data_IF_293168530008
#
_entry.id   IF_293168530008
#
_cell.length_a   1.000
_cell.length_b   1.000
_cell.length_c   1.000
_cell.angle_alpha   90.00
_cell.angle_beta   90.00
_cell.angle_gamma   90.00
#
_symmetry.space_group_name_H-M   'P 1'
#
loop_
_entity.id
_entity.type
_entity.pdbx_description
1 polymer ?
2 non-polymer ?
3 non-polymer ?
4 water ?
#
# COMPACT_ATOMS: atom_id res chain seq x y z
N UNK A 1 -40.47 7.56 -13.34
CA UNK A 1 -40.16 6.39 -14.15
C UNK A 1 -38.69 6.35 -14.59
N UNK A 2 -38.19 5.17 -14.92
CA UNK A 2 -36.74 4.99 -15.01
C UNK A 2 -36.16 5.36 -16.37
N UNK A 3 -35.29 6.35 -16.37
CA UNK A 3 -34.68 6.82 -17.61
C UNK A 3 -33.20 6.48 -17.73
N UNK A 4 -32.52 6.36 -16.59
CA UNK A 4 -31.05 6.23 -16.58
C UNK A 4 -30.60 5.03 -15.73
N UNK A 5 -29.73 4.20 -16.29
CA UNK A 5 -29.09 3.14 -15.50
C UNK A 5 -27.58 3.32 -15.57
N UNK A 6 -26.93 3.43 -14.42
CA UNK A 6 -25.48 3.58 -14.36
C UNK A 6 -24.84 2.33 -13.76
N UNK A 7 -23.59 2.04 -14.13
CA UNK A 7 -22.97 0.80 -13.69
C UNK A 7 -21.50 0.93 -13.30
N UNK A 8 -21.17 0.32 -12.16
CA UNK A 8 -19.78 0.22 -11.73
C UNK A 8 -19.11 -0.85 -12.59
N UNK A 9 -17.79 -0.75 -12.73
CA UNK A 9 -17.06 -1.68 -13.61
C UNK A 9 -16.44 -2.88 -12.86
N UNK A 10 -15.46 -2.64 -12.01
CA UNK A 10 -14.70 -3.70 -11.38
C UNK A 10 -15.57 -4.53 -10.47
N UNK A 11 -15.62 -5.81 -10.72
CA UNK A 11 -16.44 -6.75 -10.01
C UNK A 11 -17.94 -6.59 -10.22
N UNK A 12 -18.37 -5.80 -11.19
CA UNK A 12 -19.74 -5.93 -11.65
C UNK A 12 -19.85 -6.34 -13.13
N UNK A 13 -18.95 -5.86 -13.98
CA UNK A 13 -18.94 -6.27 -15.38
C UNK A 13 -17.84 -7.32 -15.68
N UNK A 14 -16.94 -7.51 -14.74
CA UNK A 14 -15.89 -8.54 -14.84
C UNK A 14 -15.23 -8.72 -13.47
N UNK A 15 -14.50 -9.82 -13.31
CA UNK A 15 -13.72 -10.06 -12.10
C UNK A 15 -12.57 -9.06 -12.02
N UNK A 16 -12.41 -8.38 -10.89
CA UNK A 16 -11.34 -7.37 -10.79
C UNK A 16 -9.94 -7.98 -10.82
N UNK A 17 -9.74 -9.02 -10.02
CA UNK A 17 -8.39 -9.52 -9.69
C UNK A 17 -7.45 -9.91 -10.84
N UNK A 18 -7.92 -10.76 -11.79
CA UNK A 18 -6.96 -11.33 -12.74
C UNK A 18 -6.24 -10.30 -13.63
N UNK A 19 -6.97 -9.36 -14.22
CA UNK A 19 -6.35 -8.40 -15.13
C UNK A 19 -5.35 -7.50 -14.41
N UNK A 20 -5.61 -7.21 -13.15
CA UNK A 20 -4.74 -6.33 -12.38
C UNK A 20 -3.48 -7.08 -11.95
N UNK A 21 -3.64 -8.34 -11.55
CA UNK A 21 -2.49 -9.19 -11.26
C UNK A 21 -1.57 -9.29 -12.46
N UNK A 22 -2.15 -9.58 -13.62
CA UNK A 22 -1.38 -9.64 -14.85
C UNK A 22 -0.69 -8.33 -15.15
N UNK A 23 -1.39 -7.23 -14.91
CA UNK A 23 -0.83 -5.90 -15.11
C UNK A 23 0.39 -5.65 -14.21
N UNK A 24 0.26 -5.99 -12.94
CA UNK A 24 1.35 -5.82 -12.00
C UNK A 24 2.57 -6.62 -12.47
N UNK A 25 2.33 -7.84 -12.94
CA UNK A 25 3.41 -8.72 -13.39
C UNK A 25 4.08 -8.18 -14.65
N UNK A 26 3.27 -7.67 -15.58
CA UNK A 26 3.78 -7.07 -16.80
C UNK A 26 4.58 -5.80 -16.46
N UNK A 27 4.11 -5.09 -15.45
CA UNK A 27 4.78 -3.88 -15.00
C UNK A 27 6.10 -4.30 -14.37
N UNK A 28 6.05 -5.33 -13.54
CA UNK A 28 7.25 -5.86 -12.92
C UNK A 28 8.28 -6.28 -13.98
N UNK A 29 7.82 -7.01 -15.00
CA UNK A 29 8.71 -7.55 -16.03
C UNK A 29 9.37 -6.46 -16.90
N UNK A 30 8.59 -5.50 -17.36
CA UNK A 30 9.08 -4.41 -18.21
C UNK A 30 10.12 -3.55 -17.50
N UNK A 31 10.01 -3.43 -16.18
CA UNK A 31 10.95 -2.62 -15.40
C UNK A 31 12.29 -3.33 -15.16
N UNK A 32 12.27 -4.66 -15.13
CA UNK A 32 13.51 -5.43 -14.99
C UNK A 32 14.26 -5.40 -16.32
N UNK A 33 13.54 -5.01 -17.37
CA UNK A 33 14.11 -4.95 -18.70
C UNK A 33 14.69 -3.58 -18.99
N UNK A 34 13.86 -2.55 -18.87
CA UNK A 34 14.23 -1.21 -19.31
C UNK A 34 14.78 -0.37 -18.16
N UNK A 35 14.59 -0.82 -16.93
CA UNK A 35 15.08 -0.08 -15.77
C UNK A 35 15.84 -0.98 -14.78
N UNK A 36 16.95 -1.59 -15.24
CA UNK A 36 17.69 -2.55 -14.42
C UNK A 36 18.26 -1.99 -13.11
N UNK A 37 18.36 -0.67 -12.98
CA UNK A 37 18.94 -0.09 -11.77
C UNK A 37 17.96 -0.07 -10.60
N UNK A 38 16.67 -0.14 -10.91
CA UNK A 38 15.67 -0.17 -9.84
C UNK A 38 15.73 -1.50 -9.08
N UNK A 39 15.69 -2.60 -9.82
CA UNK A 39 15.81 -3.92 -9.22
C UNK A 39 14.57 -4.34 -8.45
N UNK A 40 14.56 -5.59 -7.96
CA UNK A 40 13.42 -6.16 -7.22
C UNK A 40 13.03 -5.28 -6.04
N UNK A 41 11.88 -4.63 -6.16
CA UNK A 41 11.41 -3.73 -5.12
C UNK A 41 10.22 -4.31 -4.37
N UNK A 42 10.36 -4.44 -3.04
CA UNK A 42 9.28 -4.93 -2.19
C UNK A 42 8.04 -4.05 -2.27
N UNK A 43 6.89 -4.72 -2.37
CA UNK A 43 5.59 -4.05 -2.33
C UNK A 43 5.58 -3.02 -1.21
N UNK A 44 6.25 -3.34 -0.15
CA UNK A 44 6.31 -2.47 1.00
C UNK A 44 6.96 -1.13 0.70
N UNK A 45 7.90 -1.12 -0.22
CA UNK A 45 8.65 0.04 -0.59
C UNK A 45 7.86 0.99 -1.48
N UNK A 46 6.91 0.48 -2.24
CA UNK A 46 6.07 1.36 -3.02
C UNK A 46 5.03 2.02 -2.13
N UNK A 47 4.57 1.28 -1.13
CA UNK A 47 3.57 1.75 -0.20
C UNK A 47 4.08 2.96 0.57
N UNK A 48 5.34 2.95 0.95
CA UNK A 48 5.91 4.10 1.64
C UNK A 48 5.93 5.36 0.82
N UNK A 49 6.25 5.23 -0.45
CA UNK A 49 6.26 6.37 -1.37
C UNK A 49 4.83 6.83 -1.61
N UNK A 50 3.96 5.87 -1.88
CA UNK A 50 2.55 6.14 -2.06
C UNK A 50 2.01 6.90 -0.84
N UNK A 51 2.34 6.42 0.35
CA UNK A 51 1.83 7.01 1.59
C UNK A 51 2.35 8.41 1.77
N UNK A 52 3.54 8.67 1.22
CA UNK A 52 4.18 9.97 1.31
C UNK A 52 3.43 10.97 0.45
N UNK A 53 3.18 10.58 -0.79
CA UNK A 53 2.47 11.43 -1.74
C UNK A 53 1.04 11.73 -1.27
N UNK A 54 0.39 10.73 -0.68
CA UNK A 54 -0.96 10.91 -0.15
C UNK A 54 -0.96 11.84 1.06
N UNK A 55 0.21 12.00 1.69
CA UNK A 55 0.36 12.94 2.80
C UNK A 55 0.43 14.40 2.34
N UNK A 56 1.29 14.67 1.35
CA UNK A 56 1.45 16.02 0.85
C UNK A 56 0.20 16.47 0.10
N UNK A 57 -0.48 15.51 -0.52
CA UNK A 57 -1.67 15.80 -1.32
C UNK A 57 -2.71 14.68 -1.26
N UNK A 58 -3.56 14.71 -0.22
CA UNK A 58 -4.60 13.70 0.03
C UNK A 58 -5.55 13.47 -1.14
N UNK A 59 -5.70 14.45 -2.02
CA UNK A 59 -6.60 14.30 -3.15
C UNK A 59 -6.00 13.36 -4.21
N UNK A 60 -4.79 12.89 -3.96
CA UNK A 60 -4.16 11.93 -4.87
C UNK A 60 -4.95 10.63 -4.93
N UNK A 61 -5.74 10.36 -3.89
CA UNK A 61 -6.51 9.13 -3.83
C UNK A 61 -7.54 9.04 -4.95
N UNK A 62 -7.90 10.20 -5.50
CA UNK A 62 -8.88 10.26 -6.57
C UNK A 62 -8.24 10.27 -7.96
N UNK A 63 -6.92 10.15 -8.00
CA UNK A 63 -6.13 10.21 -9.23
C UNK A 63 -5.23 8.99 -9.30
N UNK A 64 -5.82 7.81 -9.39
CA UNK A 64 -5.07 6.58 -9.23
C UNK A 64 -3.96 6.34 -10.28
N UNK A 65 -4.20 6.75 -11.52
CA UNK A 65 -3.18 6.64 -12.57
C UNK A 65 -2.03 7.62 -12.34
N UNK A 66 -2.39 8.87 -12.12
CA UNK A 66 -1.40 9.90 -11.86
C UNK A 66 -0.56 9.53 -10.64
N UNK A 67 -1.21 8.98 -9.64
CA UNK A 67 -0.53 8.58 -8.41
C UNK A 67 0.51 7.51 -8.68
N UNK A 68 0.14 6.47 -9.43
CA UNK A 68 1.06 5.39 -9.72
C UNK A 68 2.25 5.88 -10.55
N UNK A 69 2.00 6.76 -11.51
CA UNK A 69 3.08 7.32 -12.33
C UNK A 69 4.08 8.09 -11.47
N UNK A 70 3.57 8.83 -10.49
CA UNK A 70 4.44 9.57 -9.59
C UNK A 70 5.25 8.64 -8.69
N UNK A 71 4.63 7.57 -8.20
CA UNK A 71 5.31 6.59 -7.37
C UNK A 71 6.42 5.89 -8.16
N UNK A 72 6.11 5.52 -9.40
CA UNK A 72 7.10 4.92 -10.27
C UNK A 72 8.26 5.89 -10.49
N UNK A 73 7.92 7.15 -10.73
CA UNK A 73 8.90 8.23 -10.89
C UNK A 73 9.90 8.28 -9.74
N UNK A 74 9.39 8.44 -8.52
CA UNK A 74 10.24 8.55 -7.34
C UNK A 74 11.09 7.33 -7.06
N UNK A 75 10.56 6.14 -7.35
CA UNK A 75 11.33 4.93 -7.11
C UNK A 75 12.47 4.79 -8.12
N UNK A 76 12.20 5.21 -9.36
CA UNK A 76 13.20 5.15 -10.41
C UNK A 76 14.29 6.19 -10.19
N UNK A 77 13.87 7.43 -9.93
CA UNK A 77 14.81 8.52 -9.65
C UNK A 77 15.62 8.22 -8.40
N UNK A 78 14.95 7.75 -7.35
CA UNK A 78 15.64 7.41 -6.11
C UNK A 78 16.40 6.09 -6.24
N UNK A 79 16.38 5.49 -7.42
CA UNK A 79 17.20 4.33 -7.71
C UNK A 79 18.44 4.75 -8.50
N UNK A 80 18.47 6.02 -8.90
CA UNK A 80 19.65 6.56 -9.54
C UNK A 80 19.40 7.34 -10.82
N UNK A 81 18.29 7.05 -11.49
CA UNK A 81 17.99 7.68 -12.77
C UNK A 81 17.80 9.19 -12.64
N UNK A 82 18.09 9.92 -13.72
CA UNK A 82 17.89 11.38 -13.76
C UNK A 82 16.41 11.73 -13.89
N UNK A 83 16.05 12.94 -13.50
CA UNK A 83 14.66 13.37 -13.59
C UNK A 83 14.08 13.09 -14.97
N UNK A 84 14.89 13.27 -16.00
CA UNK A 84 14.42 13.05 -17.36
C UNK A 84 14.12 11.59 -17.65
N UNK A 85 15.09 10.72 -17.41
CA UNK A 85 14.93 9.32 -17.76
C UNK A 85 13.95 8.62 -16.82
N UNK A 86 13.85 9.10 -15.58
CA UNK A 86 12.89 8.56 -14.64
C UNK A 86 11.47 8.79 -15.18
N UNK A 87 11.20 10.03 -15.57
CA UNK A 87 9.88 10.42 -16.04
C UNK A 87 9.49 9.67 -17.29
N UNK A 88 10.42 9.50 -18.22
CA UNK A 88 10.10 8.76 -19.44
C UNK A 88 9.89 7.29 -19.12
N UNK A 89 10.65 6.76 -18.16
CA UNK A 89 10.47 5.38 -17.75
C UNK A 89 9.16 5.20 -16.98
N UNK A 90 8.87 6.11 -16.05
CA UNK A 90 7.60 6.07 -15.33
C UNK A 90 6.44 6.04 -16.31
N UNK A 91 6.42 7.01 -17.22
CA UNK A 91 5.36 7.14 -18.21
C UNK A 91 5.22 5.89 -19.07
N UNK A 92 6.34 5.38 -19.56
CA UNK A 92 6.32 4.21 -20.44
C UNK A 92 5.89 2.94 -19.71
N UNK A 93 6.45 2.71 -18.52
CA UNK A 93 6.06 1.54 -17.74
C UNK A 93 4.59 1.60 -17.34
N UNK A 94 4.09 2.80 -17.08
CA UNK A 94 2.69 2.93 -16.70
C UNK A 94 1.75 2.54 -17.84
N UNK A 95 2.08 2.95 -19.07
CA UNK A 95 1.25 2.62 -20.22
C UNK A 95 1.20 1.11 -20.41
N UNK A 96 2.29 0.43 -20.07
CA UNK A 96 2.32 -1.02 -20.14
C UNK A 96 1.43 -1.63 -19.05
N UNK A 97 1.50 -1.09 -17.85
CA UNK A 97 0.58 -1.48 -16.80
C UNK A 97 -0.88 -1.29 -17.26
N UNK A 98 -1.18 -0.11 -17.77
CA UNK A 98 -2.56 0.23 -18.11
C UNK A 98 -3.11 -0.66 -19.23
N UNK A 99 -2.26 -1.00 -20.19
CA UNK A 99 -2.62 -1.93 -21.25
C UNK A 99 -2.96 -3.30 -20.66
N UNK A 100 -2.14 -3.76 -19.73
CA UNK A 100 -2.39 -5.06 -19.12
C UNK A 100 -3.63 -5.01 -18.26
N UNK A 101 -3.88 -3.83 -17.71
CA UNK A 101 -5.01 -3.59 -16.82
C UNK A 101 -6.33 -3.74 -17.57
N UNK A 102 -6.29 -3.52 -18.88
CA UNK A 102 -7.50 -3.62 -19.70
C UNK A 102 -7.77 -4.98 -20.33
N UNK A 103 -6.88 -5.95 -20.07
CA UNK A 103 -7.13 -7.30 -20.55
C UNK A 103 -8.07 -8.03 -19.60
N UNK A 104 -9.28 -7.51 -19.45
CA UNK A 104 -10.29 -8.14 -18.60
C UNK A 104 -11.12 -9.15 -19.40
N UNK A 105 -11.69 -10.11 -18.68
CA UNK A 105 -12.67 -11.01 -19.27
C UNK A 105 -14.07 -10.53 -18.90
N UNK A 106 -14.73 -9.86 -19.82
CA UNK A 106 -16.09 -9.38 -19.57
C UNK A 106 -17.03 -10.56 -19.36
N UNK A 107 -17.80 -10.54 -18.27
CA UNK A 107 -18.81 -11.57 -18.04
C UNK A 107 -19.69 -11.72 -19.29
N UNK A 108 -19.93 -12.96 -19.70
CA UNK A 108 -20.74 -13.30 -20.86
C UNK A 108 -22.16 -12.70 -20.78
N UNK A 109 -22.70 -12.58 -19.57
CA UNK A 109 -24.03 -12.03 -19.37
C UNK A 109 -24.13 -10.54 -19.77
N UNK A 110 -22.99 -9.86 -19.85
CA UNK A 110 -22.98 -8.40 -19.97
C UNK A 110 -23.44 -7.82 -21.31
N UNK A 111 -22.77 -8.17 -22.40
CA UNK A 111 -23.09 -7.55 -23.70
C UNK A 111 -24.57 -7.74 -24.12
N UNK A 112 -25.08 -8.97 -24.00
CA UNK A 112 -26.50 -9.23 -24.34
C UNK A 112 -27.45 -8.35 -23.55
N UNK A 113 -27.10 -8.09 -22.30
CA UNK A 113 -27.94 -7.30 -21.42
C UNK A 113 -27.86 -5.81 -21.72
N UNK A 114 -26.65 -5.31 -21.91
CA UNK A 114 -26.44 -3.92 -22.28
C UNK A 114 -27.18 -3.58 -23.58
N UNK A 115 -27.13 -4.48 -24.54
CA UNK A 115 -27.83 -4.27 -25.81
C UNK A 115 -29.34 -4.07 -25.60
N UNK A 116 -29.94 -4.92 -24.76
CA UNK A 116 -31.34 -4.82 -24.41
C UNK A 116 -31.66 -3.53 -23.67
N UNK A 117 -30.90 -3.24 -22.62
CA UNK A 117 -31.14 -2.05 -21.80
C UNK A 117 -30.98 -0.76 -22.60
N UNK A 118 -29.95 -0.72 -23.44
CA UNK A 118 -29.69 0.44 -24.27
C UNK A 118 -30.89 0.85 -25.14
N UNK A 119 -31.79 -0.08 -25.43
CA UNK A 119 -32.90 0.25 -26.32
C UNK A 119 -33.90 1.14 -25.63
N UNK A 120 -33.90 1.17 -24.31
CA UNK A 120 -34.96 1.89 -23.64
C UNK A 120 -34.49 2.78 -22.49
N UNK A 121 -33.23 2.63 -22.10
CA UNK A 121 -32.64 3.47 -21.07
C UNK A 121 -31.40 4.13 -21.61
N UNK A 122 -31.06 5.27 -21.03
CA UNK A 122 -29.71 5.83 -21.16
C UNK A 122 -28.78 5.05 -20.22
N UNK A 123 -27.62 4.62 -20.73
CA UNK A 123 -26.68 3.86 -19.91
C UNK A 123 -25.44 4.69 -19.64
N UNK A 124 -24.95 4.61 -18.42
CA UNK A 124 -23.74 5.33 -18.06
C UNK A 124 -22.83 4.55 -17.15
N UNK A 125 -21.60 5.03 -17.03
CA UNK A 125 -20.60 4.39 -16.16
C UNK A 125 -20.13 5.37 -15.10
N UNK A 126 -19.97 4.86 -13.88
CA UNK A 126 -19.38 5.67 -12.81
C UNK A 126 -18.38 4.81 -12.05
N UNK A 127 -17.10 5.17 -12.18
CA UNK A 127 -16.01 4.36 -11.62
C UNK A 127 -14.93 5.20 -10.91
N UNK A 128 -14.39 4.63 -9.84
CA UNK A 128 -13.26 5.24 -9.14
C UNK A 128 -11.91 4.82 -9.73
N UNK A 129 -11.92 3.79 -10.58
CA UNK A 129 -10.69 3.22 -11.11
C UNK A 129 -10.31 3.69 -12.50
N UNK A 130 -9.30 3.04 -13.09
CA UNK A 130 -8.82 3.45 -14.40
C UNK A 130 -9.13 2.49 -15.55
N UNK A 131 -10.13 1.63 -15.38
CA UNK A 131 -10.65 0.86 -16.52
C UNK A 131 -11.44 1.80 -17.41
N UNK A 132 -11.12 1.79 -18.69
CA UNK A 132 -11.69 2.75 -19.61
C UNK A 132 -12.49 2.01 -20.65
N UNK A 133 -13.82 2.15 -20.59
CA UNK A 133 -14.69 1.36 -21.45
C UNK A 133 -14.44 1.68 -22.90
N UNK A 134 -13.93 2.89 -23.18
CA UNK A 134 -13.63 3.32 -24.54
C UNK A 134 -12.58 2.41 -25.15
N UNK A 135 -11.74 1.82 -24.30
CA UNK A 135 -10.69 0.93 -24.75
C UNK A 135 -11.18 -0.49 -24.87
N UNK A 136 -12.42 -0.72 -24.47
CA UNK A 136 -13.03 -2.04 -24.52
C UNK A 136 -14.14 -2.03 -25.56
N UNK A 137 -14.67 -3.21 -25.87
CA UNK A 137 -15.71 -3.29 -26.89
C UNK A 137 -17.03 -2.75 -26.39
N UNK A 138 -17.03 -2.23 -25.16
CA UNK A 138 -18.27 -1.84 -24.47
C UNK A 138 -18.65 -0.40 -24.69
N UNK A 139 -17.74 0.37 -25.26
CA UNK A 139 -17.90 1.82 -25.30
C UNK A 139 -19.25 2.23 -25.90
N UNK A 140 -19.67 1.52 -26.94
CA UNK A 140 -20.86 1.95 -27.67
C UNK A 140 -22.19 1.84 -26.90
N UNK A 141 -22.22 1.07 -25.81
CA UNK A 141 -23.47 0.94 -25.04
C UNK A 141 -23.74 2.13 -24.12
N UNK A 142 -22.70 2.90 -23.86
CA UNK A 142 -22.78 3.94 -22.84
C UNK A 142 -22.77 5.33 -23.43
N UNK A 143 -23.68 6.17 -22.92
CA UNK A 143 -23.74 7.58 -23.25
C UNK A 143 -22.62 8.37 -22.60
N UNK A 144 -22.19 7.95 -21.41
CA UNK A 144 -21.10 8.65 -20.74
C UNK A 144 -20.37 7.69 -19.82
N UNK A 145 -19.17 8.08 -19.41
CA UNK A 145 -18.39 7.26 -18.50
C UNK A 145 -17.65 8.23 -17.62
N UNK A 146 -18.06 8.29 -16.35
CA UNK A 146 -17.41 9.18 -15.42
C UNK A 146 -16.37 8.42 -14.63
N UNK A 147 -15.18 8.97 -14.48
CA UNK A 147 -14.22 8.38 -13.56
C UNK A 147 -13.76 9.41 -12.53
N UNK A 148 -13.37 8.94 -11.35
CA UNK A 148 -12.97 9.84 -10.28
C UNK A 148 -11.78 10.74 -10.65
N UNK A 149 -10.85 10.22 -11.47
CA UNK A 149 -9.68 10.99 -11.87
C UNK A 149 -10.05 12.26 -12.63
N UNK A 150 -11.06 12.17 -13.50
CA UNK A 150 -11.54 13.32 -14.26
C UNK A 150 -12.41 14.27 -13.45
N UNK A 151 -13.15 13.74 -12.48
CA UNK A 151 -14.01 14.57 -11.65
C UNK A 151 -13.27 15.10 -10.43
N UNK A 152 -12.16 14.47 -10.09
CA UNK A 152 -11.41 14.82 -8.89
C UNK A 152 -12.08 14.38 -7.60
N UNK A 153 -13.07 13.50 -7.69
CA UNK A 153 -13.79 13.03 -6.52
C UNK A 153 -14.46 11.71 -6.90
N UNK A 154 -14.55 10.78 -5.96
CA UNK A 154 -15.09 9.46 -6.28
C UNK A 154 -16.26 9.01 -5.41
N UNK A 155 -16.91 7.93 -5.82
CA UNK A 155 -17.96 7.31 -5.00
C UNK A 155 -17.29 7.01 -3.68
N UNK A 156 -18.04 7.07 -2.56
CA UNK A 156 -19.48 7.24 -2.35
C UNK A 156 -19.92 8.69 -2.22
N UNK A 157 -19.01 9.63 -2.43
CA UNK A 157 -19.42 11.03 -2.46
C UNK A 157 -20.54 11.23 -3.47
N UNK A 158 -21.49 12.12 -3.17
CA UNK A 158 -22.61 12.28 -4.12
C UNK A 158 -22.21 12.92 -5.45
N UNK A 159 -21.10 13.66 -5.49
CA UNK A 159 -20.72 14.39 -6.69
C UNK A 159 -20.74 13.58 -7.98
N UNK A 160 -20.07 12.41 -8.00
CA UNK A 160 -20.10 11.70 -9.29
C UNK A 160 -21.51 11.27 -9.74
N UNK A 161 -22.38 10.93 -8.79
CA UNK A 161 -23.75 10.57 -9.12
C UNK A 161 -24.56 11.75 -9.66
N UNK A 162 -24.42 12.89 -8.98
CA UNK A 162 -25.06 14.12 -9.41
C UNK A 162 -24.56 14.56 -10.79
N UNK A 163 -23.27 14.34 -11.06
CA UNK A 163 -22.76 14.64 -12.40
C UNK A 163 -23.40 13.73 -13.45
N UNK A 164 -23.60 12.46 -13.10
CA UNK A 164 -24.22 11.52 -14.03
C UNK A 164 -25.65 11.93 -14.39
N UNK A 165 -26.39 12.42 -13.40
CA UNK A 165 -27.75 12.86 -13.59
C UNK A 165 -27.79 14.05 -14.56
N UNK A 166 -26.84 14.96 -14.40
CA UNK A 166 -26.70 16.10 -15.33
C UNK A 166 -26.35 15.67 -16.76
N UNK A 167 -25.48 14.68 -16.91
CA UNK A 167 -25.14 14.21 -18.25
C UNK A 167 -26.36 13.58 -18.93
N UNK A 168 -27.19 12.87 -18.16
CA UNK A 168 -28.35 12.20 -18.72
C UNK A 168 -29.58 13.11 -18.78
N UNK A 169 -29.50 14.25 -18.11
CA UNK A 169 -30.61 15.21 -18.08
C UNK A 169 -31.86 14.64 -17.40
N UNK A 170 -31.69 14.03 -16.24
CA UNK A 170 -32.83 13.48 -15.51
C UNK A 170 -32.68 13.70 -14.01
N UNK A 171 -33.78 13.56 -13.28
CA UNK A 171 -33.77 13.65 -11.82
C UNK A 171 -33.31 12.32 -11.22
N UNK A 172 -32.87 12.36 -9.96
CA UNK A 172 -32.43 11.18 -9.21
C UNK A 172 -33.49 10.08 -9.15
N UNK A 173 -34.75 10.45 -8.92
CA UNK A 173 -35.81 9.45 -8.82
C UNK A 173 -35.98 8.68 -10.14
N UNK A 174 -35.42 9.22 -11.21
CA UNK A 174 -35.52 8.57 -12.51
C UNK A 174 -34.30 7.67 -12.82
N UNK A 175 -33.46 7.44 -11.83
CA UNK A 175 -32.15 6.81 -12.09
C UNK A 175 -31.92 5.60 -11.19
N UNK A 176 -31.19 4.61 -11.72
CA UNK A 176 -30.78 3.45 -10.93
C UNK A 176 -29.27 3.21 -11.14
N UNK A 177 -28.52 2.94 -10.06
CA UNK A 177 -27.13 2.59 -10.19
C UNK A 177 -26.93 1.10 -9.83
N UNK A 178 -26.07 0.43 -10.59
CA UNK A 178 -25.82 -1.01 -10.41
C UNK A 178 -24.33 -1.21 -10.07
N UNK A 179 -24.05 -1.88 -8.95
CA UNK A 179 -22.68 -2.02 -8.48
C UNK A 179 -22.54 -3.10 -7.42
N UNK A 180 -21.31 -3.55 -7.19
CA UNK A 180 -21.08 -4.66 -6.26
C UNK A 180 -20.75 -4.18 -4.85
N UNK A 181 -20.28 -2.93 -4.73
CA UNK A 181 -19.78 -2.43 -3.43
C UNK A 181 -20.86 -1.80 -2.55
N UNK A 182 -21.08 -2.40 -1.37
CA UNK A 182 -22.13 -1.94 -0.44
C UNK A 182 -22.02 -0.45 -0.12
N UNK A 183 -20.81 0.05 0.09
CA UNK A 183 -20.65 1.47 0.44
C UNK A 183 -20.51 2.39 -0.77
N UNK A 184 -19.56 2.08 -1.66
CA UNK A 184 -19.27 2.93 -2.82
C UNK A 184 -20.44 3.01 -3.79
N UNK A 185 -21.04 1.86 -4.12
CA UNK A 185 -22.12 1.84 -5.09
C UNK A 185 -23.51 1.99 -4.48
N UNK A 186 -23.84 1.17 -3.49
CA UNK A 186 -25.21 1.14 -3.00
C UNK A 186 -25.51 2.37 -2.12
N UNK A 187 -24.82 2.49 -1.00
CA UNK A 187 -25.06 3.64 -0.11
C UNK A 187 -24.80 4.95 -0.85
N UNK A 188 -23.75 4.96 -1.67
CA UNK A 188 -23.41 6.15 -2.42
C UNK A 188 -24.53 6.64 -3.32
N UNK A 189 -25.08 5.73 -4.14
CA UNK A 189 -26.15 6.10 -5.06
C UNK A 189 -27.44 6.45 -4.34
N UNK A 190 -27.78 5.69 -3.30
CA UNK A 190 -29.01 5.95 -2.54
C UNK A 190 -28.95 7.29 -1.80
N UNK A 191 -27.78 7.62 -1.26
CA UNK A 191 -27.64 8.92 -0.60
C UNK A 191 -27.76 10.09 -1.59
N UNK A 192 -27.39 9.86 -2.85
CA UNK A 192 -27.59 10.82 -3.92
C UNK A 192 -29.04 10.82 -4.49
N UNK A 193 -29.93 10.07 -3.86
CA UNK A 193 -31.34 10.04 -4.25
C UNK A 193 -31.72 9.02 -5.32
N UNK A 194 -30.78 8.20 -5.78
CA UNK A 194 -31.09 7.22 -6.82
C UNK A 194 -31.53 5.92 -6.17
N UNK A 195 -32.12 5.03 -6.95
CA UNK A 195 -32.23 3.63 -6.55
C UNK A 195 -30.93 2.90 -6.85
N UNK A 196 -30.67 1.83 -6.10
CA UNK A 196 -29.42 1.07 -6.26
C UNK A 196 -29.69 -0.42 -6.25
N UNK A 197 -29.07 -1.11 -7.22
CA UNK A 197 -29.23 -2.55 -7.36
C UNK A 197 -27.88 -3.20 -7.04
N UNK A 198 -27.89 -4.15 -6.12
CA UNK A 198 -26.66 -4.71 -5.61
C UNK A 198 -26.36 -5.94 -6.44
N UNK A 199 -25.19 -5.94 -7.07
CA UNK A 199 -24.70 -7.09 -7.82
C UNK A 199 -23.92 -7.99 -6.89
N UNK A 200 -24.48 -9.15 -6.60
CA UNK A 200 -23.98 -10.02 -5.54
C UNK A 200 -23.99 -11.48 -6.00
N UNK A 201 -23.22 -11.78 -7.06
CA UNK A 201 -23.19 -13.14 -7.62
C UNK A 201 -22.72 -14.19 -6.61
N UNK A 202 -21.89 -13.77 -5.67
CA UNK A 202 -21.32 -14.73 -4.72
C UNK A 202 -22.20 -14.96 -3.51
N UNK A 203 -23.36 -14.30 -3.47
CA UNK A 203 -24.32 -14.57 -2.42
C UNK A 203 -23.87 -14.11 -1.05
N UNK A 204 -23.03 -13.08 -1.00
CA UNK A 204 -22.62 -12.51 0.28
C UNK A 204 -23.84 -12.00 1.06
N UNK A 205 -23.69 -11.89 2.37
CA UNK A 205 -24.80 -11.36 3.18
C UNK A 205 -24.75 -9.84 3.21
N UNK A 206 -25.93 -9.21 3.25
CA UNK A 206 -26.05 -7.77 3.36
C UNK A 206 -26.25 -7.40 4.82
N UNK A 207 -25.47 -6.47 5.36
CA UNK A 207 -25.66 -6.15 6.77
C UNK A 207 -25.83 -4.68 7.14
N UNK A 208 -26.44 -3.90 6.26
CA UNK A 208 -26.78 -2.53 6.59
C UNK A 208 -28.31 -2.41 6.73
N UNK A 209 -28.75 -1.53 7.62
CA UNK A 209 -30.18 -1.24 7.82
C UNK A 209 -30.92 -0.95 6.51
N UNK A 210 -30.43 0.03 5.75
CA UNK A 210 -31.06 0.40 4.48
C UNK A 210 -30.72 -0.69 3.48
N UNK A 211 -31.75 -1.26 2.86
CA UNK A 211 -31.59 -2.34 1.88
C UNK A 211 -31.27 -1.78 0.50
N UNK A 212 -30.51 -2.55 -0.30
CA UNK A 212 -30.41 -2.21 -1.72
C UNK A 212 -31.83 -2.24 -2.25
N UNK A 213 -32.12 -1.42 -3.25
CA UNK A 213 -33.44 -1.44 -3.80
C UNK A 213 -33.79 -2.76 -4.48
N UNK A 214 -32.76 -3.47 -4.94
CA UNK A 214 -32.94 -4.83 -5.40
C UNK A 214 -31.57 -5.51 -5.36
N UNK A 215 -31.52 -6.83 -5.36
CA UNK A 215 -30.25 -7.54 -5.35
C UNK A 215 -30.31 -8.60 -6.45
N UNK A 216 -29.24 -8.75 -7.23
CA UNK A 216 -29.24 -9.72 -8.34
C UNK A 216 -27.96 -10.55 -8.28
N UNK A 217 -27.98 -11.73 -8.91
CA UNK A 217 -26.74 -12.52 -9.02
C UNK A 217 -26.26 -12.64 -10.48
N UNK A 218 -27.11 -12.17 -11.39
CA UNK A 218 -26.84 -12.19 -12.82
C UNK A 218 -27.35 -10.91 -13.47
N UNK A 219 -26.48 -10.23 -14.22
CA UNK A 219 -26.84 -8.97 -14.87
C UNK A 219 -28.08 -9.10 -15.77
N UNK A 220 -28.30 -10.28 -16.36
CA UNK A 220 -29.49 -10.44 -17.22
C UNK A 220 -30.82 -10.38 -16.47
N UNK A 221 -30.77 -10.29 -15.13
CA UNK A 221 -31.98 -10.02 -14.34
C UNK A 221 -32.40 -8.54 -14.44
N UNK A 222 -31.52 -7.69 -14.92
CA UNK A 222 -31.82 -6.24 -14.88
C UNK A 222 -33.14 -5.83 -15.55
N UNK A 223 -33.40 -6.30 -16.78
CA UNK A 223 -34.66 -5.89 -17.44
C UNK A 223 -35.90 -6.14 -16.58
N UNK A 224 -36.03 -7.33 -16.00
CA UNK A 224 -37.19 -7.63 -15.17
C UNK A 224 -37.22 -6.81 -13.86
N UNK A 225 -36.05 -6.60 -13.25
CA UNK A 225 -35.98 -5.80 -12.01
C UNK A 225 -36.38 -4.37 -12.32
N UNK A 226 -35.79 -3.81 -13.37
CA UNK A 226 -36.09 -2.43 -13.76
C UNK A 226 -37.57 -2.24 -14.10
N UNK A 227 -38.18 -3.26 -14.71
CA UNK A 227 -39.60 -3.19 -15.05
C UNK A 227 -40.50 -3.03 -13.82
N UNK A 228 -39.99 -3.36 -12.64
CA UNK A 228 -40.76 -3.22 -11.41
C UNK A 228 -41.06 -1.76 -11.11
N UNK A 229 -40.18 -0.87 -11.57
CA UNK A 229 -40.28 0.55 -11.23
C UNK A 229 -40.77 1.38 -12.43
N UNK A 230 -41.38 0.73 -13.42
CA UNK A 230 -41.74 1.45 -14.64
C UNK A 230 -42.90 2.40 -14.36
N UNK B 1 32.04 13.05 26.91
CA UNK B 1 32.24 11.70 26.43
C UNK B 1 30.96 10.95 26.12
N UNK B 2 31.09 10.14 25.08
CA UNK B 2 29.99 9.41 24.52
C UNK B 2 29.89 8.08 25.26
N UNK B 3 28.71 7.79 25.80
CA UNK B 3 28.52 6.56 26.56
C UNK B 3 27.63 5.56 25.84
N UNK B 4 26.79 6.06 24.94
CA UNK B 4 25.77 5.24 24.30
C UNK B 4 25.79 5.44 22.79
N UNK B 5 25.77 4.34 22.06
CA UNK B 5 25.63 4.38 20.60
C UNK B 5 24.47 3.47 20.21
N UNK B 6 23.51 4.05 19.53
CA UNK B 6 22.35 3.27 19.09
C UNK B 6 22.32 3.14 17.58
N UNK B 7 21.71 2.09 17.08
CA UNK B 7 21.78 1.83 15.64
C UNK B 7 20.46 1.38 15.01
N UNK B 8 20.18 1.92 13.83
CA UNK B 8 19.04 1.48 13.04
C UNK B 8 19.42 0.19 12.33
N UNK B 9 18.44 -0.65 12.05
CA UNK B 9 18.71 -1.96 11.45
C UNK B 9 18.63 -1.98 9.92
N UNK B 10 17.45 -1.83 9.38
CA UNK B 10 17.24 -1.94 7.93
C UNK B 10 18.02 -0.88 7.11
N UNK B 11 18.88 -1.35 6.24
CA UNK B 11 19.76 -0.51 5.45
C UNK B 11 20.87 0.22 6.20
N UNK B 12 21.08 -0.16 7.45
CA UNK B 12 22.21 0.24 8.23
C UNK B 12 23.16 -0.93 8.53
N UNK B 13 22.61 -2.04 8.95
CA UNK B 13 23.35 -3.30 9.21
C UNK B 13 23.22 -4.37 8.10
N UNK B 14 22.26 -4.17 7.20
CA UNK B 14 22.06 -5.03 6.04
C UNK B 14 21.22 -4.31 4.99
N UNK B 15 21.23 -4.83 3.77
CA UNK B 15 20.34 -4.29 2.73
C UNK B 15 18.91 -4.81 2.99
N UNK B 16 17.93 -3.92 3.04
CA UNK B 16 16.59 -4.38 3.42
C UNK B 16 15.81 -5.13 2.32
N UNK B 17 15.94 -4.67 1.07
CA UNK B 17 15.05 -5.11 0.00
C UNK B 17 14.99 -6.64 -0.24
N UNK B 18 16.15 -7.30 -0.39
CA UNK B 18 16.19 -8.74 -0.71
C UNK B 18 15.44 -9.67 0.27
N UNK B 19 15.63 -9.51 1.56
CA UNK B 19 14.96 -10.38 2.52
C UNK B 19 13.44 -10.15 2.60
N UNK B 20 13.01 -8.92 2.33
CA UNK B 20 11.59 -8.58 2.30
C UNK B 20 10.93 -9.06 1.00
N UNK B 21 11.66 -9.00 -0.10
CA UNK B 21 11.16 -9.54 -1.37
C UNK B 21 10.91 -11.04 -1.23
N UNK B 22 11.92 -11.74 -0.71
CA UNK B 22 11.81 -13.17 -0.45
C UNK B 22 10.70 -13.54 0.53
N UNK B 23 10.47 -12.68 1.51
CA UNK B 23 9.44 -12.90 2.53
C UNK B 23 8.05 -12.77 1.92
N UNK B 24 7.89 -11.78 1.04
CA UNK B 24 6.63 -11.57 0.34
C UNK B 24 6.32 -12.79 -0.53
N UNK B 25 7.32 -13.24 -1.27
CA UNK B 25 7.20 -14.41 -2.14
C UNK B 25 6.84 -15.65 -1.35
N UNK B 26 7.45 -15.80 -0.18
CA UNK B 26 7.14 -16.94 0.70
C UNK B 26 5.72 -16.85 1.25
N UNK B 27 5.31 -15.65 1.65
CA UNK B 27 3.97 -15.45 2.17
C UNK B 27 3.02 -15.84 1.06
N UNK B 28 3.33 -15.36 -0.15
CA UNK B 28 2.49 -15.53 -1.31
C UNK B 28 2.25 -17.01 -1.64
N UNK B 29 3.33 -17.79 -1.65
CA UNK B 29 3.25 -19.20 -2.02
C UNK B 29 2.55 -20.07 -0.97
N UNK B 30 2.72 -19.70 0.29
CA UNK B 30 2.12 -20.43 1.39
C UNK B 30 0.61 -20.24 1.38
N UNK B 31 0.16 -19.03 1.03
CA UNK B 31 -1.26 -18.74 0.90
C UNK B 31 -1.88 -19.42 -0.32
N UNK B 32 -1.10 -19.50 -1.40
CA UNK B 32 -1.57 -20.13 -2.63
C UNK B 32 -1.90 -21.59 -2.38
N UNK B 33 -1.11 -22.21 -1.52
CA UNK B 33 -1.27 -23.63 -1.23
C UNK B 33 -2.17 -23.88 -0.02
N UNK B 34 -1.97 -23.11 1.04
CA UNK B 34 -2.67 -23.37 2.30
C UNK B 34 -3.99 -22.62 2.43
N UNK B 35 -4.21 -21.62 1.58
CA UNK B 35 -5.47 -20.89 1.59
C UNK B 35 -5.96 -20.67 0.16
N UNK B 36 -6.15 -21.75 -0.59
CA UNK B 36 -6.39 -21.67 -2.04
C UNK B 36 -7.71 -21.00 -2.39
N UNK B 37 -8.49 -20.61 -1.37
CA UNK B 37 -9.72 -19.88 -1.60
C UNK B 37 -9.46 -18.38 -1.74
N UNK B 38 -8.28 -17.96 -1.30
CA UNK B 38 -7.89 -16.55 -1.45
C UNK B 38 -7.47 -16.22 -2.88
N UNK B 39 -6.60 -17.05 -3.46
CA UNK B 39 -6.19 -16.90 -4.85
C UNK B 39 -5.34 -15.68 -5.13
N UNK B 40 -4.79 -15.59 -6.35
CA UNK B 40 -3.97 -14.47 -6.82
C UNK B 40 -4.55 -13.11 -6.43
N UNK B 41 -3.82 -12.41 -5.56
CA UNK B 41 -4.27 -11.16 -4.96
C UNK B 41 -3.41 -9.98 -5.40
N UNK B 42 -4.04 -8.99 -6.02
CA UNK B 42 -3.25 -7.82 -6.44
C UNK B 42 -2.78 -7.01 -5.25
N UNK B 43 -1.50 -6.64 -5.27
CA UNK B 43 -0.92 -5.72 -4.29
C UNK B 43 -1.94 -4.65 -3.92
N UNK B 44 -2.65 -4.18 -4.94
CA UNK B 44 -3.64 -3.13 -4.77
C UNK B 44 -4.67 -3.45 -3.69
N UNK B 45 -5.02 -4.73 -3.56
CA UNK B 45 -6.10 -5.18 -2.69
C UNK B 45 -5.77 -5.17 -1.20
N UNK B 46 -4.56 -5.60 -0.85
CA UNK B 46 -4.13 -5.60 0.55
C UNK B 46 -4.10 -4.16 1.03
N UNK B 47 -3.70 -3.28 0.12
CA UNK B 47 -3.56 -1.88 0.42
C UNK B 47 -4.88 -1.20 0.72
N UNK B 48 -5.89 -1.50 -0.08
CA UNK B 48 -7.25 -1.06 0.21
C UNK B 48 -7.62 -1.41 1.65
N UNK B 49 -7.34 -2.65 2.04
CA UNK B 49 -7.66 -3.10 3.40
C UNK B 49 -6.83 -2.38 4.44
N UNK B 50 -5.53 -2.34 4.19
CA UNK B 50 -4.58 -1.66 5.05
C UNK B 50 -5.02 -0.22 5.30
N UNK B 51 -5.44 0.46 4.25
CA UNK B 51 -5.84 1.86 4.35
C UNK B 51 -7.11 2.07 5.19
N UNK B 52 -8.04 1.12 5.08
CA UNK B 52 -9.24 1.15 5.92
C UNK B 52 -8.83 1.06 7.38
N UNK B 53 -7.98 0.08 7.69
CA UNK B 53 -7.49 -0.11 9.06
C UNK B 53 -6.78 1.13 9.60
N UNK B 54 -5.93 1.75 8.79
CA UNK B 54 -5.22 2.95 9.19
C UNK B 54 -6.15 4.15 9.37
N UNK B 55 -7.25 4.16 8.61
CA UNK B 55 -8.24 5.21 8.78
C UNK B 55 -9.01 5.02 10.07
N UNK B 56 -9.31 3.77 10.39
CA UNK B 56 -10.01 3.44 11.63
C UNK B 56 -9.12 3.67 12.84
N UNK B 57 -7.83 3.38 12.69
CA UNK B 57 -6.88 3.52 13.79
C UNK B 57 -5.47 3.80 13.28
N UNK B 58 -5.15 5.09 13.10
CA UNK B 58 -3.87 5.50 12.51
C UNK B 58 -2.65 4.99 13.27
N UNK B 59 -2.79 4.71 14.57
CA UNK B 59 -1.66 4.25 15.37
C UNK B 59 -1.19 2.85 14.92
N UNK B 60 -1.94 2.24 14.03
CA UNK B 60 -1.53 0.95 13.47
C UNK B 60 -0.20 1.10 12.73
N UNK B 61 0.08 2.32 12.27
CA UNK B 61 1.30 2.57 11.52
C UNK B 61 2.54 2.17 12.33
N UNK B 62 2.43 2.26 13.65
CA UNK B 62 3.56 1.91 14.51
C UNK B 62 3.56 0.46 14.98
N UNK B 63 2.62 -0.32 14.47
CA UNK B 63 2.50 -1.74 14.86
C UNK B 63 2.43 -2.60 13.61
N UNK B 64 3.54 -2.65 12.88
CA UNK B 64 3.56 -3.20 11.54
C UNK B 64 3.28 -4.70 11.47
N UNK B 65 3.61 -5.43 12.53
CA UNK B 65 3.34 -6.85 12.54
C UNK B 65 1.85 -7.10 12.76
N UNK B 66 1.30 -6.43 13.76
CA UNK B 66 -0.12 -6.54 14.06
C UNK B 66 -0.94 -6.11 12.84
N UNK B 67 -0.51 -5.01 12.20
CA UNK B 67 -1.22 -4.49 11.05
C UNK B 67 -1.30 -5.51 9.93
N UNK B 68 -0.16 -6.13 9.60
CA UNK B 68 -0.13 -7.11 8.53
C UNK B 68 -0.94 -8.38 8.85
N UNK B 69 -0.96 -8.80 10.10
CA UNK B 69 -1.75 -9.98 10.47
C UNK B 69 -3.24 -9.68 10.32
N UNK B 70 -3.61 -8.46 10.67
CA UNK B 70 -4.99 -8.02 10.59
C UNK B 70 -5.44 -7.89 9.12
N UNK B 71 -4.58 -7.31 8.28
CA UNK B 71 -4.88 -7.23 6.85
C UNK B 71 -5.09 -8.63 6.26
N UNK B 72 -4.23 -9.56 6.64
CA UNK B 72 -4.34 -10.94 6.18
C UNK B 72 -5.63 -11.59 6.67
N UNK B 73 -5.96 -11.37 7.94
CA UNK B 73 -7.23 -11.82 8.48
C UNK B 73 -8.42 -11.32 7.64
N UNK B 74 -8.55 -10.01 7.49
CA UNK B 74 -9.68 -9.46 6.78
C UNK B 74 -9.76 -9.97 5.34
N UNK B 75 -8.61 -10.11 4.69
CA UNK B 75 -8.62 -10.62 3.33
C UNK B 75 -9.11 -12.05 3.29
N UNK B 76 -8.75 -12.84 4.30
CA UNK B 76 -9.15 -14.24 4.35
C UNK B 76 -10.66 -14.37 4.59
N UNK B 77 -11.15 -13.75 5.67
CA UNK B 77 -12.57 -13.73 5.92
C UNK B 77 -13.35 -13.31 4.68
N UNK B 78 -12.95 -12.20 4.09
CA UNK B 78 -13.63 -11.64 2.93
C UNK B 78 -13.54 -12.54 1.70
N UNK B 79 -12.69 -13.56 1.78
CA UNK B 79 -12.61 -14.55 0.71
C UNK B 79 -13.33 -15.85 1.08
N UNK B 80 -13.97 -15.87 2.25
CA UNK B 80 -14.88 -16.95 2.58
C UNK B 80 -14.63 -17.72 3.86
N UNK B 81 -13.47 -17.55 4.47
CA UNK B 81 -13.12 -18.35 5.64
C UNK B 81 -13.82 -17.92 6.93
N UNK B 82 -14.11 -18.89 7.79
CA UNK B 82 -14.68 -18.63 9.12
C UNK B 82 -13.78 -17.67 9.86
N UNK B 83 -14.36 -16.83 10.71
CA UNK B 83 -13.57 -15.91 11.52
C UNK B 83 -12.44 -16.68 12.21
N UNK B 84 -12.73 -17.91 12.63
CA UNK B 84 -11.76 -18.70 13.37
C UNK B 84 -10.63 -19.26 12.51
N UNK B 85 -10.97 -19.78 11.33
CA UNK B 85 -9.93 -20.29 10.44
C UNK B 85 -9.15 -19.15 9.78
N UNK B 86 -9.81 -18.03 9.54
CA UNK B 86 -9.13 -16.86 9.00
C UNK B 86 -8.05 -16.39 9.96
N UNK B 87 -8.44 -16.16 11.21
CA UNK B 87 -7.49 -15.72 12.23
C UNK B 87 -6.33 -16.69 12.30
N UNK B 88 -6.64 -17.98 12.22
CA UNK B 88 -5.62 -19.00 12.39
C UNK B 88 -4.68 -19.07 11.17
N UNK B 89 -5.22 -18.88 9.98
CA UNK B 89 -4.40 -18.86 8.77
C UNK B 89 -3.64 -17.55 8.65
N UNK B 90 -4.25 -16.47 9.11
CA UNK B 90 -3.58 -15.19 9.16
C UNK B 90 -2.35 -15.31 10.03
N UNK B 91 -2.52 -15.92 11.21
CA UNK B 91 -1.42 -16.09 12.14
C UNK B 91 -0.28 -16.92 11.54
N UNK B 92 -0.63 -18.06 10.96
CA UNK B 92 0.37 -18.96 10.40
C UNK B 92 1.14 -18.35 9.24
N UNK B 93 0.43 -17.70 8.33
CA UNK B 93 1.05 -17.15 7.14
C UNK B 93 1.98 -16.00 7.52
N UNK B 94 1.61 -15.27 8.56
CA UNK B 94 2.46 -14.18 9.02
C UNK B 94 3.76 -14.72 9.59
N UNK B 95 3.67 -15.74 10.44
CA UNK B 95 4.89 -16.36 10.94
C UNK B 95 5.80 -16.83 9.82
N UNK B 96 5.21 -17.22 8.68
CA UNK B 96 6.03 -17.59 7.52
C UNK B 96 6.67 -16.35 6.89
N UNK B 97 5.93 -15.26 6.85
CA UNK B 97 6.49 -13.99 6.36
C UNK B 97 7.66 -13.54 7.22
N UNK B 98 7.48 -13.66 8.54
CA UNK B 98 8.43 -13.13 9.50
C UNK B 98 9.72 -13.94 9.53
N UNK B 99 9.60 -15.27 9.44
CA UNK B 99 10.78 -16.11 9.31
C UNK B 99 11.57 -15.68 8.08
N UNK B 100 10.84 -15.37 7.01
CA UNK B 100 11.46 -14.99 5.76
C UNK B 100 12.21 -13.66 5.83
N UNK B 101 11.58 -12.65 6.41
CA UNK B 101 12.23 -11.34 6.47
C UNK B 101 13.47 -11.32 7.37
N UNK B 102 13.67 -12.39 8.15
CA UNK B 102 14.89 -12.49 8.95
C UNK B 102 16.04 -13.18 8.22
N UNK B 103 15.81 -13.60 6.98
CA UNK B 103 16.90 -14.18 6.20
C UNK B 103 17.72 -13.08 5.54
N UNK B 104 18.31 -12.22 6.37
CA UNK B 104 19.10 -11.11 5.87
C UNK B 104 20.58 -11.45 5.76
N UNK B 105 21.29 -10.72 4.93
CA UNK B 105 22.74 -10.81 4.87
C UNK B 105 23.36 -9.64 5.62
N UNK B 106 23.78 -9.87 6.86
CA UNK B 106 24.42 -8.80 7.63
C UNK B 106 25.70 -8.36 6.94
N UNK B 107 25.88 -7.05 6.70
CA UNK B 107 27.12 -6.58 6.11
C UNK B 107 28.33 -7.14 6.87
N UNK B 108 29.38 -7.51 6.14
CA UNK B 108 30.61 -8.07 6.73
C UNK B 108 31.26 -7.10 7.74
N UNK B 109 31.09 -5.80 7.52
CA UNK B 109 31.72 -4.81 8.36
C UNK B 109 31.11 -4.76 9.77
N UNK B 110 29.94 -5.36 9.94
CA UNK B 110 29.12 -5.19 11.15
C UNK B 110 29.63 -5.88 12.43
N UNK B 111 29.84 -7.19 12.37
CA UNK B 111 30.24 -7.92 13.59
C UNK B 111 31.59 -7.45 14.16
N UNK B 112 32.62 -7.35 13.30
CA UNK B 112 33.94 -6.86 13.72
C UNK B 112 33.85 -5.50 14.42
N UNK B 113 32.98 -4.63 13.93
CA UNK B 113 32.89 -3.27 14.45
C UNK B 113 32.09 -3.23 15.76
N UNK B 114 31.00 -3.98 15.83
CA UNK B 114 30.20 -4.05 17.04
C UNK B 114 31.05 -4.57 18.19
N UNK B 115 31.91 -5.53 17.88
CA UNK B 115 32.80 -6.11 18.88
C UNK B 115 33.79 -5.06 19.42
N UNK B 116 34.36 -4.26 18.53
CA UNK B 116 35.23 -3.17 18.95
C UNK B 116 34.44 -2.17 19.79
N UNK B 117 33.27 -1.75 19.30
CA UNK B 117 32.54 -0.68 19.98
C UNK B 117 32.09 -1.10 21.38
N UNK B 118 31.62 -2.34 21.50
CA UNK B 118 31.14 -2.86 22.78
C UNK B 118 32.20 -2.84 23.90
N UNK B 119 33.48 -2.79 23.55
CA UNK B 119 34.51 -2.70 24.58
C UNK B 119 34.40 -1.40 25.36
N UNK B 120 33.79 -0.38 24.75
CA UNK B 120 33.89 0.97 25.27
C UNK B 120 32.55 1.72 25.40
N UNK B 121 31.56 1.31 24.62
CA UNK B 121 30.27 1.98 24.60
C UNK B 121 29.19 1.01 24.98
N UNK B 122 28.11 1.50 25.58
CA UNK B 122 26.88 0.73 25.65
C UNK B 122 26.19 0.86 24.28
N UNK B 123 25.71 -0.25 23.74
CA UNK B 123 25.11 -0.26 22.40
C UNK B 123 23.64 -0.63 22.47
N UNK B 124 22.83 0.03 21.64
CA UNK B 124 21.42 -0.29 21.62
C UNK B 124 20.89 -0.28 20.20
N UNK B 125 19.70 -0.82 20.01
CA UNK B 125 19.01 -0.77 18.71
C UNK B 125 17.72 0.06 18.82
N UNK B 126 17.42 0.87 17.80
CA UNK B 126 16.13 1.54 17.73
C UNK B 126 15.60 1.36 16.31
N UNK B 127 14.52 0.57 16.17
CA UNK B 127 13.96 0.21 14.85
C UNK B 127 12.43 0.41 14.80
N UNK B 128 11.95 0.89 13.66
CA UNK B 128 10.52 0.98 13.41
C UNK B 128 9.98 -0.34 12.87
N UNK B 129 10.89 -1.24 12.49
CA UNK B 129 10.50 -2.47 11.84
C UNK B 129 10.44 -3.68 12.76
N UNK B 130 10.26 -4.86 12.15
CA UNK B 130 10.09 -6.08 12.92
C UNK B 130 11.22 -7.09 12.79
N UNK B 131 12.40 -6.64 12.37
CA UNK B 131 13.59 -7.46 12.52
C UNK B 131 14.03 -7.50 13.98
N UNK B 132 14.24 -8.72 14.47
CA UNK B 132 14.51 -8.96 15.89
C UNK B 132 15.95 -9.47 16.02
N UNK B 133 16.80 -8.71 16.72
CA UNK B 133 18.23 -9.05 16.75
C UNK B 133 18.50 -10.41 17.40
N UNK B 134 17.56 -10.87 18.22
CA UNK B 134 17.68 -12.17 18.89
C UNK B 134 17.62 -13.31 17.89
N UNK B 135 16.88 -13.09 16.81
CA UNK B 135 16.69 -14.07 15.75
C UNK B 135 17.90 -14.10 14.83
N UNK B 136 18.71 -13.06 14.89
CA UNK B 136 19.88 -12.96 14.03
C UNK B 136 21.11 -13.24 14.87
N UNK B 137 22.29 -13.01 14.34
CA UNK B 137 23.47 -13.30 15.13
C UNK B 137 23.83 -12.28 16.21
N UNK B 138 22.91 -11.37 16.54
CA UNK B 138 23.31 -10.06 17.08
C UNK B 138 22.93 -9.68 18.51
N UNK B 139 22.08 -10.46 19.14
CA UNK B 139 21.50 -10.06 20.43
C UNK B 139 22.56 -9.64 21.44
N UNK B 140 23.67 -10.38 21.47
CA UNK B 140 24.65 -10.21 22.54
C UNK B 140 25.50 -8.94 22.46
N UNK B 141 25.49 -8.27 21.30
CA UNK B 141 26.23 -7.01 21.17
C UNK B 141 25.51 -5.85 21.86
N UNK B 142 24.20 -5.99 22.02
CA UNK B 142 23.36 -4.87 22.45
C UNK B 142 22.81 -5.02 23.86
N UNK B 143 22.89 -3.95 24.64
CA UNK B 143 22.24 -3.90 25.95
C UNK B 143 20.73 -4.01 25.81
N UNK B 144 20.20 -3.41 24.75
CA UNK B 144 18.75 -3.41 24.56
C UNK B 144 18.42 -3.16 23.10
N UNK B 145 17.22 -3.60 22.71
CA UNK B 145 16.72 -3.35 21.36
C UNK B 145 15.32 -2.84 21.49
N UNK B 146 15.07 -1.64 20.97
CA UNK B 146 13.74 -1.02 21.03
C UNK B 146 13.08 -1.09 19.67
N UNK B 147 11.77 -1.36 19.64
CA UNK B 147 11.05 -1.25 18.38
C UNK B 147 9.73 -0.51 18.55
N UNK B 148 9.29 0.14 17.47
CA UNK B 148 8.09 0.97 17.51
C UNK B 148 6.85 0.20 18.00
N UNK B 149 6.72 -1.06 17.62
CA UNK B 149 5.53 -1.83 17.99
C UNK B 149 5.40 -2.00 19.51
N UNK B 150 6.53 -2.21 20.19
CA UNK B 150 6.54 -2.31 21.64
C UNK B 150 6.35 -0.97 22.31
N UNK B 151 6.87 0.08 21.69
CA UNK B 151 6.70 1.43 22.19
C UNK B 151 5.32 2.00 21.85
N UNK B 152 4.77 1.57 20.72
CA UNK B 152 3.54 2.13 20.19
C UNK B 152 3.74 3.41 19.39
N UNK B 153 4.99 3.77 19.15
CA UNK B 153 5.35 4.99 18.44
C UNK B 153 6.78 4.85 17.89
N UNK B 154 7.01 5.32 16.67
CA UNK B 154 8.32 5.13 16.04
C UNK B 154 9.10 6.42 15.81
N UNK B 155 10.36 6.26 15.44
CA UNK B 155 11.17 7.37 14.94
C UNK B 155 10.36 8.01 13.80
N UNK B 156 10.46 9.32 13.60
CA UNK B 156 11.34 10.33 14.21
C UNK B 156 10.81 10.93 15.51
N UNK B 157 9.69 10.44 16.02
CA UNK B 157 9.21 10.90 17.31
C UNK B 157 10.31 10.78 18.35
N UNK B 158 10.30 11.67 19.35
CA UNK B 158 11.30 11.63 20.43
C UNK B 158 11.21 10.38 21.29
N UNK B 159 10.02 9.81 21.44
CA UNK B 159 9.80 8.74 22.42
C UNK B 159 10.80 7.58 22.37
N UNK B 160 11.02 6.99 21.19
CA UNK B 160 11.97 5.87 21.15
C UNK B 160 13.38 6.28 21.58
N UNK B 161 13.81 7.50 21.25
CA UNK B 161 15.16 7.92 21.62
C UNK B 161 15.24 8.14 23.13
N UNK B 162 14.25 8.84 23.67
CA UNK B 162 14.20 9.08 25.11
C UNK B 162 14.21 7.77 25.91
N UNK B 163 13.51 6.76 25.40
CA UNK B 163 13.47 5.45 26.07
C UNK B 163 14.84 4.80 26.02
N UNK B 164 15.56 4.96 24.92
CA UNK B 164 16.93 4.44 24.87
C UNK B 164 17.82 5.13 25.91
N UNK B 165 17.69 6.46 26.00
CA UNK B 165 18.45 7.24 26.95
C UNK B 165 18.12 6.84 28.39
N UNK B 166 16.84 6.58 28.66
CA UNK B 166 16.41 6.07 29.97
C UNK B 166 17.04 4.74 30.33
N UNK B 167 17.03 3.78 29.39
CA UNK B 167 17.55 2.44 29.68
C UNK B 167 19.06 2.43 29.89
N UNK B 168 19.75 3.31 29.18
CA UNK B 168 21.20 3.45 29.34
C UNK B 168 21.52 4.32 30.55
N UNK B 169 20.54 5.12 30.96
CA UNK B 169 20.72 6.15 31.97
C UNK B 169 21.80 7.17 31.60
N UNK B 170 21.70 7.73 30.40
CA UNK B 170 22.63 8.77 29.96
C UNK B 170 21.83 9.96 29.42
N UNK B 171 22.45 11.13 29.42
CA UNK B 171 21.86 12.30 28.80
C UNK B 171 22.06 12.23 27.30
N UNK B 172 21.21 12.95 26.57
CA UNK B 172 21.23 12.95 25.11
C UNK B 172 22.59 13.35 24.57
N UNK B 173 23.24 14.30 25.25
CA UNK B 173 24.53 14.81 24.78
C UNK B 173 25.65 13.77 24.87
N UNK B 174 25.40 12.69 25.62
CA UNK B 174 26.37 11.61 25.74
C UNK B 174 26.05 10.45 24.79
N UNK B 175 25.16 10.67 23.82
CA UNK B 175 24.68 9.58 22.98
C UNK B 175 24.78 9.91 21.49
N UNK B 176 25.00 8.86 20.70
CA UNK B 176 25.04 8.94 19.24
C UNK B 176 24.12 7.88 18.63
N UNK B 177 23.36 8.25 17.62
CA UNK B 177 22.52 7.32 16.89
C UNK B 177 23.07 7.21 15.47
N UNK B 178 23.13 5.99 14.95
CA UNK B 178 23.65 5.70 13.61
C UNK B 178 22.54 5.09 12.77
N UNK B 179 22.29 5.67 11.63
CA UNK B 179 21.27 5.23 10.71
C UNK B 179 21.32 5.82 9.30
N UNK B 180 20.53 5.23 8.41
CA UNK B 180 20.59 5.58 6.99
C UNK B 180 19.48 6.55 6.54
N UNK B 181 18.45 6.71 7.37
CA UNK B 181 17.34 7.56 6.98
C UNK B 181 17.42 9.00 7.49
N UNK B 182 17.44 9.96 6.57
CA UNK B 182 17.67 11.38 6.88
C UNK B 182 16.66 11.93 7.87
N UNK B 183 15.41 11.50 7.73
CA UNK B 183 14.36 12.02 8.60
C UNK B 183 14.16 11.16 9.85
N UNK B 184 14.00 9.85 9.66
CA UNK B 184 13.72 8.94 10.76
C UNK B 184 14.89 8.84 11.74
N UNK B 185 16.10 8.64 11.22
CA UNK B 185 17.27 8.45 12.06
C UNK B 185 17.99 9.75 12.43
N UNK B 186 18.30 10.54 11.41
CA UNK B 186 19.17 11.68 11.63
C UNK B 186 18.38 12.83 12.29
N UNK B 187 17.41 13.40 11.59
CA UNK B 187 16.66 14.51 12.21
C UNK B 187 16.03 14.04 13.52
N UNK B 188 15.55 12.80 13.54
CA UNK B 188 14.93 12.23 14.73
C UNK B 188 15.83 12.25 15.95
N UNK B 189 16.99 11.60 15.84
CA UNK B 189 17.94 11.58 16.94
C UNK B 189 18.39 13.00 17.35
N UNK B 190 18.61 13.88 16.38
CA UNK B 190 19.10 15.21 16.70
C UNK B 190 18.05 16.04 17.45
N UNK B 191 16.81 15.87 17.07
CA UNK B 191 15.75 16.62 17.75
C UNK B 191 15.55 16.12 19.17
N UNK B 192 15.92 14.86 19.42
CA UNK B 192 15.91 14.32 20.77
C UNK B 192 17.19 14.68 21.53
N UNK B 193 18.08 15.43 20.90
CA UNK B 193 19.24 15.97 21.59
C UNK B 193 20.53 15.20 21.39
N UNK B 194 20.50 14.16 20.56
CA UNK B 194 21.65 13.27 20.42
C UNK B 194 22.48 13.76 19.25
N UNK B 195 23.70 13.24 19.11
CA UNK B 195 24.38 13.34 17.82
C UNK B 195 23.87 12.23 16.90
N UNK B 196 24.04 12.44 15.60
CA UNK B 196 23.60 11.46 14.62
C UNK B 196 24.61 11.28 13.52
N UNK B 197 24.95 10.02 13.24
CA UNK B 197 25.90 9.67 12.19
C UNK B 197 25.11 9.06 11.05
N UNK B 198 25.23 9.65 9.87
CA UNK B 198 24.47 9.20 8.71
C UNK B 198 25.26 8.15 7.95
N UNK B 199 24.68 6.96 7.81
CA UNK B 199 25.29 5.86 7.08
C UNK B 199 24.83 5.99 5.62
N UNK B 200 25.76 6.34 4.75
CA UNK B 200 25.47 6.69 3.35
C UNK B 200 26.49 6.02 2.42
N UNK B 201 26.46 4.69 2.33
CA UNK B 201 27.44 3.96 1.52
C UNK B 201 27.33 4.27 0.01
N UNK B 202 26.15 4.72 -0.43
CA UNK B 202 25.96 4.99 -1.87
C UNK B 202 26.29 6.43 -2.24
N UNK B 203 26.70 7.21 -1.25
CA UNK B 203 27.21 8.56 -1.46
C UNK B 203 26.13 9.56 -1.89
N UNK B 204 24.89 9.31 -1.50
CA UNK B 204 23.77 10.20 -1.78
C UNK B 204 24.02 11.61 -1.26
N UNK B 205 23.35 12.60 -1.85
CA UNK B 205 23.47 13.98 -1.40
C UNK B 205 22.62 14.26 -0.15
N UNK B 206 23.14 15.11 0.74
CA UNK B 206 22.39 15.53 1.91
C UNK B 206 21.71 16.86 1.58
N UNK B 207 20.43 17.03 1.93
CA UNK B 207 19.77 18.27 1.51
C UNK B 207 19.05 19.13 2.56
N UNK B 208 19.14 18.71 3.82
CA UNK B 208 18.57 19.48 4.92
C UNK B 208 19.62 20.42 5.50
N UNK B 209 19.22 21.59 5.94
CA UNK B 209 20.12 22.56 6.51
C UNK B 209 20.96 22.09 7.71
N UNK B 210 20.37 21.39 8.66
CA UNK B 210 21.11 20.83 9.80
C UNK B 210 21.84 19.61 9.24
N UNK B 211 23.14 19.58 9.41
CA UNK B 211 23.95 18.48 8.88
C UNK B 211 23.92 17.27 9.82
N UNK B 212 24.15 16.06 9.26
CA UNK B 212 24.44 14.95 10.19
C UNK B 212 25.70 15.36 10.97
N UNK B 213 25.85 14.91 12.21
CA UNK B 213 27.06 15.22 12.95
C UNK B 213 28.30 14.55 12.37
N UNK B 214 28.08 13.48 11.60
CA UNK B 214 29.12 12.91 10.76
C UNK B 214 28.47 12.03 9.73
N UNK B 215 29.19 11.71 8.66
CA UNK B 215 28.68 10.87 7.60
C UNK B 215 29.74 9.81 7.30
N UNK B 216 29.32 8.56 7.17
CA UNK B 216 30.24 7.46 6.86
C UNK B 216 29.74 6.63 5.69
N UNK B 217 30.64 5.88 5.06
CA UNK B 217 30.21 5.01 3.98
C UNK B 217 30.47 3.56 4.37
N UNK B 218 31.15 3.37 5.50
CA UNK B 218 31.48 2.03 5.98
C UNK B 218 31.45 2.03 7.48
N UNK B 219 30.79 1.03 8.06
CA UNK B 219 30.55 0.98 9.49
C UNK B 219 31.86 0.96 10.31
N UNK B 220 32.92 0.40 9.74
CA UNK B 220 34.18 0.35 10.48
C UNK B 220 34.87 1.73 10.61
N UNK B 221 34.28 2.78 10.02
CA UNK B 221 34.69 4.15 10.33
C UNK B 221 34.18 4.61 11.71
N UNK B 222 33.25 3.88 12.30
CA UNK B 222 32.65 4.35 13.55
C UNK B 222 33.64 4.64 14.69
N UNK B 223 34.58 3.72 14.96
CA UNK B 223 35.50 3.99 16.07
C UNK B 223 36.28 5.31 15.93
N UNK B 224 36.75 5.63 14.72
CA UNK B 224 37.49 6.88 14.55
C UNK B 224 36.55 8.08 14.64
N UNK B 225 35.34 7.94 14.09
CA UNK B 225 34.38 9.03 14.13
C UNK B 225 33.99 9.36 15.57
N UNK B 226 33.67 8.34 16.36
CA UNK B 226 33.27 8.53 17.74
C UNK B 226 34.39 9.08 18.64
N UNK B 227 35.64 8.73 18.32
CA UNK B 227 36.79 9.25 19.06
C UNK B 227 36.91 10.77 18.94
N UNK B 228 36.34 11.35 17.87
CA UNK B 228 36.29 12.80 17.71
C UNK B 228 35.61 13.50 18.89
N UNK B 229 34.65 12.82 19.51
CA UNK B 229 33.78 13.42 20.52
C UNK B 229 34.10 12.91 21.92
N UNK B 230 35.24 12.22 22.04
CA UNK B 230 35.63 11.67 23.33
C UNK B 230 35.97 12.79 24.33
X LIG C 1 -16.67 -2.39 -8.09
X LIG D 1 -5.23 0.23 -10.55
X LIG E 1 -18.67 -6.23 -25.61
X LIG F 1 -4.94 5.69 -2.97
X LIG G 1 0.68 3.07 -6.49
X LIG H 1 16.95 2.09 8.29
X LIG I 1 2.12 1.40 -5.63
X LIG J 1 0.25 -4.97 5.15
X LIG K 1 7.54 -5.47 7.20
X LIG L 1 17.54 -2.45 29.82
X LIG M 1 -0.31 -5.16 2.93
X LIG N 1 26.73 -2.90 27.20
X LIG O 1 1.60 1.66 7.80
X LIG P 1 9.87 -0.59 25.09
X LIG Q 1 17.75 8.67 32.73
X LIG R 1 25.63 10.81 30.99
X LIG S 1 36.40 2.32 19.76
#
# INVERSE_FOLDING_TARGET
MIKLVTFDLDDTLWDTAPAIVGAEAALRDWLAEQAPKLGPVPVEHLWEIRSRLLDEDPSFKHRISALRRRVLFHALEDAGYDSDEAQQLADESFEVFLHGRHQVQIFPEVQPTLEILAKTFTLGVITNGNADVRRLGLADYFAFALCAEDLGIGKPDPAPFLEALRRAKVDASAAVHVGDHPSDDIAGAQQAGMRAIWYNPQGKAWDADRLPDAEIHNLSQLPEVLARWA
MIKLVTFDLDDTLWDTAPAIVGAEAALRDWLAEQAPKLGPVPVEHLWEIRSRLLDEDPSFKHRISALRRRVLFHALEDAGYDSDEAQQLADESFEVFLHGRHQVQIFPEVQPTLEILAKTFTLGVITNGNADVRRLGLADYFAFALCAEDLGIGKPDPAPFLEALRRAKVDASAAVHVGDHPSDDIAGAQQAGMRAIWYNPQGKAWDADRLPDAEIHNLSQLPEVLARWA
MG MG
IOD I
IOD I
IOD I
IOD I
MG MG
IOD I
IOD I
IOD I
IOD I
IOD I
IOD I
IOD I
IOD I
IOD I
IOD I
IOD I
#
